data_IF_956255650680
#
_entry.id   IF_956255650680
#
_cell.length_a   1.000
_cell.length_b   1.000
_cell.length_c   1.000
_cell.angle_alpha   90.00
_cell.angle_beta   90.00
_cell.angle_gamma   90.00
#
_symmetry.space_group_name_H-M   'P 1'
#
loop_
_entity.id
_entity.type
_entity.pdbx_description
1 polymer ?
#
# COMPACT_ATOMS: atom_id res chain seq x y z
N UNK A 1 -46.70 15.85 58.39
CA UNK A 1 -46.67 14.87 57.04
C UNK A 1 -44.99 15.14 56.96
N UNK A 2 -43.87 14.23 57.01
CA UNK A 2 -42.45 15.00 56.12
C UNK A 2 -42.65 13.46 54.85
N UNK A 3 -42.18 14.71 53.56
CA UNK A 3 -41.88 14.52 52.51
C UNK A 3 -40.85 13.59 52.23
N UNK A 4 -40.90 12.54 51.93
CA UNK A 4 -39.41 11.74 51.44
C UNK A 4 -39.18 12.00 50.38
N UNK A 5 -38.02 12.39 50.37
CA UNK A 5 -37.35 12.80 48.62
C UNK A 5 -36.81 11.43 48.58
N UNK A 6 -37.00 10.70 47.42
CA UNK A 6 -36.50 9.07 46.86
C UNK A 6 -35.43 10.41 45.82
N UNK A 7 -33.80 10.02 46.10
CA UNK A 7 -32.62 10.02 45.16
C UNK A 7 -32.93 8.74 44.55
N UNK A 8 -33.09 9.00 43.12
CA UNK A 8 -33.14 8.02 42.28
C UNK A 8 -31.52 8.61 41.83
N UNK A 9 -30.63 7.24 42.10
CA UNK A 9 -28.60 7.75 41.78
C UNK A 9 -29.42 6.78 40.20
N UNK A 10 -29.15 7.60 39.22
CA UNK A 10 -28.35 7.17 38.34
C UNK A 10 -26.90 6.48 38.10
N UNK A 11 -27.04 5.21 38.14
CA UNK A 11 -25.97 4.48 37.16
C UNK A 11 -25.56 4.57 36.06
N UNK A 12 -24.86 5.81 35.41
CA UNK A 12 -24.17 5.73 34.35
C UNK A 12 -22.79 5.07 34.23
N UNK A 13 -23.63 3.37 33.47
CA UNK A 13 -22.42 2.45 32.71
C UNK A 13 -21.65 3.33 31.65
N UNK A 14 -20.55 3.82 32.17
CA UNK A 14 -19.47 3.96 30.69
C UNK A 14 -19.52 2.59 30.39
N UNK A 15 -19.71 1.76 29.55
CA UNK A 15 -19.05 0.84 28.69
C UNK A 15 -18.24 1.22 27.57
N UNK A 16 -16.75 0.90 28.50
CA UNK A 16 -15.26 1.11 27.58
C UNK A 16 -15.49 0.10 26.27
N UNK A 17 -16.08 0.64 25.21
CA UNK A 17 -15.41 0.65 23.83
C UNK A 17 -14.08 -0.20 24.15
N UNK A 18 -13.49 -1.35 24.75
CA UNK A 18 -12.21 -1.43 24.50
C UNK A 18 -11.74 -1.23 23.67
N UNK A 19 -11.10 -0.72 22.69
CA UNK A 19 -10.68 -1.19 21.34
C UNK A 19 -9.53 -2.54 21.20
N UNK A 20 -9.74 -3.77 20.82
CA UNK A 20 -9.05 -3.97 20.76
C UNK A 20 -7.60 -4.15 20.22
N UNK A 21 -6.71 -4.59 21.29
CA UNK A 21 -5.49 -4.09 21.31
C UNK A 21 -5.17 -4.60 19.69
N UNK A 22 -3.85 -4.21 19.07
CA UNK A 22 -3.19 -4.80 17.87
C UNK A 22 -2.27 -5.80 18.36
N UNK A 23 -2.42 -7.30 18.08
CA UNK A 23 -1.96 -8.49 18.04
C UNK A 23 -0.40 -8.09 17.76
N UNK A 24 0.57 -9.04 17.97
CA UNK A 24 2.31 -8.60 17.51
C UNK A 24 2.31 -9.87 16.90
N UNK A 25 3.55 -9.32 15.88
CA UNK A 25 3.86 -10.60 14.52
C UNK A 25 5.36 -10.09 14.49
N UNK A 26 6.41 -11.11 14.14
CA UNK A 26 7.60 -10.58 13.37
C UNK A 26 7.36 -10.89 12.14
N UNK A 27 8.58 -9.89 11.39
CA UNK A 27 8.92 -9.92 9.95
C UNK A 27 9.98 -11.17 10.08
N UNK A 28 9.54 -11.76 8.70
CA UNK A 28 10.12 -12.87 8.16
C UNK A 28 11.87 -12.72 7.44
N UNK A 29 11.55 -11.58 6.77
CA UNK A 29 12.88 -10.74 6.08
C UNK A 29 12.67 -9.88 6.31
N UNK A 30 14.09 -9.45 5.27
CA UNK A 30 14.50 -7.79 5.29
C UNK A 30 15.08 -7.72 3.99
N UNK A 31 14.85 -5.99 3.26
CA UNK A 31 16.02 -5.98 2.32
C UNK A 31 16.90 -5.25 3.06
N UNK A 32 18.39 -5.35 2.49
CA UNK A 32 19.53 -4.01 2.55
C UNK A 32 19.12 -3.19 2.90
N UNK A 33 19.28 -1.77 3.96
CA UNK A 33 19.26 -0.68 3.33
C UNK A 33 19.10 -0.09 2.69
N UNK A 34 18.50 1.07 1.97
CA UNK A 34 18.28 1.54 0.96
C UNK A 34 19.87 2.53 1.10
N UNK A 35 20.07 3.04 -0.04
CA UNK A 35 21.58 4.18 -0.05
C UNK A 35 20.95 5.65 0.32
N UNK A 36 19.96 6.38 0.34
CA UNK A 36 19.19 7.74 1.03
C UNK A 36 19.04 7.73 2.79
N UNK A 37 19.97 8.55 2.80
CA UNK A 37 19.70 8.79 3.91
C UNK A 37 18.18 9.44 4.65
N UNK A 38 18.17 9.40 5.65
CA UNK A 38 16.82 9.70 6.11
C UNK A 38 15.47 9.20 5.86
N UNK A 39 14.09 9.88 5.76
CA UNK A 39 13.07 9.63 4.84
C UNK A 39 13.16 9.41 3.95
N UNK A 40 13.08 8.21 3.26
CA UNK A 40 13.43 8.46 1.75
C UNK A 40 13.24 6.70 1.47
N UNK A 41 13.05 5.29 1.56
CA UNK A 41 11.89 4.42 1.34
C UNK A 41 10.80 4.81 1.43
N UNK A 42 9.72 4.46 0.52
CA UNK A 42 8.41 4.46 0.47
C UNK A 42 7.85 3.29 0.44
N UNK A 43 7.47 3.09 -0.90
CA UNK A 43 5.97 2.15 -1.65
C UNK A 43 7.17 1.16 -2.41
N UNK A 44 6.07 -0.17 -1.80
CA UNK A 44 6.51 -1.68 -2.63
C UNK A 44 5.62 -1.58 -3.44
N UNK A 45 6.14 -2.38 -4.69
CA UNK A 45 5.20 -3.20 -5.07
C UNK A 45 5.92 -4.24 -6.05
N UNK A 46 4.61 -5.67 -5.48
CA UNK A 46 5.48 -6.92 -5.93
C UNK A 46 4.33 -7.80 -7.14
N UNK A 47 5.71 -8.12 -7.82
CA UNK A 47 4.95 -8.77 -9.06
C UNK A 47 5.48 -10.19 -8.81
N UNK A 48 3.91 -11.20 -8.80
CA UNK A 48 4.51 -12.48 -8.97
C UNK A 48 4.70 -13.47 -10.03
N UNK A 49 5.96 -13.60 -10.61
CA UNK A 49 6.32 -14.89 -11.35
C UNK A 49 5.65 -15.89 -11.16
N UNK A 50 4.47 -15.83 -12.26
CA UNK A 50 3.71 -17.71 -12.13
C UNK A 50 4.35 -18.90 -13.02
N UNK A 51 5.35 -18.62 -13.45
CA UNK A 51 6.22 -19.48 -14.08
C UNK A 51 6.95 -19.85 -13.25
N UNK A 52 7.70 -19.41 -12.84
CA UNK A 52 8.92 -19.47 -11.59
C UNK A 52 8.55 -18.54 -10.38
N UNK A 53 7.87 -18.80 -8.88
CA UNK A 53 7.45 -18.32 -8.03
C UNK A 53 8.77 -17.68 -7.20
N UNK A 54 10.09 -18.54 -7.46
CA UNK A 54 11.06 -17.98 -7.14
C UNK A 54 11.85 -16.58 -7.99
N UNK A 55 11.53 -16.34 -8.70
CA UNK A 55 12.00 -15.22 -9.57
C UNK A 55 10.55 -13.88 -9.94
N UNK A 56 9.89 -13.89 -8.92
CA UNK A 56 8.81 -12.78 -8.45
C UNK A 56 10.21 -11.66 -8.15
N UNK A 57 9.50 -10.82 -8.03
CA UNK A 57 10.20 -8.92 -8.14
C UNK A 57 9.57 -8.42 -7.42
N UNK A 58 9.96 -7.39 -6.07
CA UNK A 58 9.59 -6.22 -5.07
C UNK A 58 10.27 -5.47 -5.85
N UNK A 59 9.67 -3.93 -6.54
CA UNK A 59 9.90 -2.87 -7.00
C UNK A 59 9.86 -2.05 -5.36
N UNK A 60 10.76 -1.51 -4.84
CA UNK A 60 10.66 -0.47 -4.07
C UNK A 60 11.23 0.78 -4.11
N UNK A 61 10.27 2.04 -3.73
CA UNK A 61 10.74 3.04 -4.20
C UNK A 61 11.97 3.98 -3.25
N UNK A 62 12.20 4.60 -3.86
CA UNK A 62 13.19 6.01 -3.03
C UNK A 62 12.94 7.12 -3.66
N UNK A 63 11.94 7.38 -2.53
CA UNK A 63 11.19 9.04 -2.89
C UNK A 63 12.11 10.33 -3.28
N UNK A 64 13.65 9.85 -3.04
CA UNK A 64 14.65 11.11 -3.68
C UNK A 64 15.67 10.85 -4.22
N UNK A 65 15.01 9.47 -5.04
CA UNK A 65 16.62 9.02 -5.58
C UNK A 65 16.31 8.00 -7.30
N UNK A 66 15.33 7.15 -6.93
CA UNK A 66 14.76 6.44 -7.86
C UNK A 66 13.88 4.75 -7.44
N UNK A 67 14.18 3.74 -8.09
CA UNK A 67 13.50 2.87 -7.96
C UNK A 67 15.05 1.56 -8.03
N UNK A 68 14.29 0.56 -6.41
CA UNK A 68 15.44 -0.28 -6.24
C UNK A 68 14.33 -1.24 -7.39
N UNK A 69 14.77 -2.47 -7.26
CA UNK A 69 14.08 -4.55 -7.45
C UNK A 69 14.80 -5.13 -6.69
N UNK A 70 13.94 -5.87 -5.45
CA UNK A 70 14.67 -7.13 -4.81
C UNK A 70 14.09 -8.10 -5.59
N UNK A 71 14.59 -9.64 -4.84
CA UNK A 71 14.31 -10.93 -4.62
C UNK A 71 13.29 -11.07 -3.76
N UNK A 72 12.51 -11.87 -4.15
CA UNK A 72 11.27 -12.53 -3.24
C UNK A 72 11.98 -12.97 -2.05
N UNK A 73 13.24 -12.84 -1.49
CA UNK A 73 14.28 -13.20 -0.40
C UNK A 73 14.70 -11.52 0.09
N UNK A 74 14.40 -10.45 -0.48
CA UNK A 74 15.03 -9.63 -0.11
C UNK A 74 15.90 -9.06 -0.45
N UNK A 75 17.00 -9.85 -1.37
CA UNK A 75 18.38 -9.65 -1.85
C UNK A 75 17.71 -8.57 -3.27
N UNK A 76 19.03 -7.54 -3.19
CA UNK A 76 18.82 -6.51 -4.16
C UNK A 76 19.33 -6.98 -5.46
N UNK A 77 18.59 -6.83 -6.31
CA UNK A 77 18.81 -7.33 -7.80
C UNK A 77 19.52 -5.95 -8.73
N UNK A 78 18.64 -4.78 -8.52
CA UNK A 78 19.20 -3.77 -9.30
C UNK A 78 18.99 -2.52 -8.55
N UNK A 79 19.38 -1.39 -8.80
CA UNK A 79 18.86 0.24 -8.83
C UNK A 79 18.98 0.69 -10.01
N UNK A 80 17.83 1.87 -9.57
CA UNK A 80 18.14 2.71 -10.86
C UNK A 80 17.58 4.11 -10.79
N UNK A 81 18.36 5.39 -10.92
CA UNK A 81 17.91 6.44 -10.97
C UNK A 81 17.12 7.41 -11.50
N UNK A 82 15.86 7.54 -11.00
CA UNK A 82 14.82 7.89 -11.85
C UNK A 82 14.40 9.40 -10.95
N UNK A 83 14.99 10.06 -10.25
CA UNK A 83 14.19 11.09 -9.48
C UNK A 83 13.95 10.49 -8.36
N UNK A 84 12.74 12.18 -8.07
CA UNK A 84 12.00 11.76 -6.86
C UNK A 84 10.63 11.00 -7.29
N UNK A 85 11.16 9.64 -7.03
CA UNK A 85 9.94 8.40 -7.50
C UNK A 85 9.34 8.44 -5.92
N UNK A 86 8.12 8.37 -5.77
CA UNK A 86 7.34 8.19 -4.59
C UNK A 86 6.46 6.47 -4.27
N UNK A 87 5.32 6.99 -5.66
CA UNK A 87 4.51 5.68 -4.90
C UNK A 87 4.63 4.96 -6.86
N UNK A 88 4.87 3.50 -6.54
CA UNK A 88 4.99 2.33 -7.45
C UNK A 88 3.60 1.76 -7.49
N UNK A 89 3.05 1.46 -8.66
CA UNK A 89 2.75 0.02 -8.61
C UNK A 89 2.33 -0.63 -10.24
N UNK A 90 2.25 -1.72 -10.31
CA UNK A 90 1.72 -2.41 -11.21
C UNK A 90 0.93 -3.55 -11.92
N UNK A 91 0.57 -3.88 -12.80
CA UNK A 91 -0.09 -5.24 -13.38
C UNK A 91 0.49 -6.12 -14.16
N UNK A 92 -0.23 -7.14 -14.17
CA UNK A 92 0.05 -8.24 -15.03
C UNK A 92 -0.64 -8.18 -16.13
N UNK A 93 -0.73 -8.37 -17.47
CA UNK A 93 -1.83 -8.07 -18.18
C UNK A 93 -0.93 -9.46 -19.45
N UNK A 94 -1.29 -10.47 -19.50
CA UNK A 94 -0.94 -11.32 -20.99
C UNK A 94 0.24 -11.51 -20.68
N UNK A 95 1.46 -11.40 -21.62
CA UNK A 95 3.16 -11.36 -21.32
C UNK A 95 3.74 -10.44 -21.24
N UNK A 96 2.92 -9.31 -20.37
CA UNK A 96 3.89 -7.78 -19.64
C UNK A 96 3.01 -7.93 -18.56
N UNK A 97 4.57 -6.75 -17.63
CA UNK A 97 4.36 -6.32 -16.91
C UNK A 97 4.34 -5.10 -17.21
N UNK A 98 3.59 -4.31 -16.60
CA UNK A 98 3.40 -2.96 -16.75
C UNK A 98 3.18 -2.46 -15.04
N UNK A 99 4.30 -1.10 -15.44
CA UNK A 99 4.98 -0.79 -13.95
C UNK A 99 4.15 0.88 -14.26
N UNK A 100 3.72 1.60 -13.27
CA UNK A 100 3.87 3.45 -13.10
C UNK A 100 4.11 3.57 -12.29
N UNK A 101 4.78 4.88 -11.97
CA UNK A 101 5.53 5.57 -10.56
C UNK A 101 4.90 7.47 -11.28
N UNK A 102 5.39 7.84 -10.02
CA UNK A 102 5.02 9.22 -9.78
C UNK A 102 6.39 10.03 -9.57
N UNK A 103 6.59 10.56 -10.24
CA UNK A 103 7.65 11.33 -9.96
C UNK A 103 7.59 12.93 -10.00
N UNK A 104 7.67 13.10 -8.44
CA UNK A 104 7.69 14.70 -7.90
C UNK A 104 7.44 15.64 -8.37
N UNK A 105 8.92 15.49 -8.50
CA UNK A 105 9.96 16.50 -9.14
C UNK A 105 9.67 17.32 -10.38
N UNK A 106 8.91 16.16 -11.60
CA UNK A 106 9.26 16.83 -12.82
C UNK A 106 7.45 16.73 -12.72
N UNK A 107 6.27 16.65 -11.74
CA UNK A 107 4.75 15.93 -11.90
C UNK A 107 4.54 15.22 -13.33
N UNK A 108 5.75 13.62 -13.56
CA UNK A 108 5.61 13.12 -14.37
C UNK A 108 4.88 12.34 -13.77
N UNK A 109 4.05 11.39 -14.38
CA UNK A 109 4.00 9.51 -14.02
C UNK A 109 4.92 8.95 -15.05
N UNK A 110 5.55 8.25 -14.70
CA UNK A 110 6.76 7.39 -15.80
C UNK A 110 5.62 6.12 -15.78
N UNK A 111 6.19 5.34 -17.13
CA UNK A 111 5.48 4.34 -17.35
C UNK A 111 6.32 3.45 -18.41
N UNK A 112 6.57 2.15 -17.82
CA UNK A 112 7.26 0.93 -17.99
C UNK A 112 6.00 -0.19 -18.54
N UNK A 113 7.16 -0.88 -19.62
CA UNK A 113 6.33 -2.56 -19.88
C UNK A 113 7.46 -3.14 -20.27
N UNK A 114 7.13 -4.27 -19.02
CA UNK A 114 8.60 -5.53 -19.35
C UNK A 114 7.68 -6.75 -19.83
N UNK A 115 8.79 -6.97 -20.71
CA UNK A 115 8.41 -9.02 -21.24
C UNK A 115 8.90 -10.05 -19.77
N UNK A 116 7.39 -10.15 -19.56
CA UNK A 116 7.54 -11.76 -18.14
C UNK A 116 8.85 -12.09 -18.46
N UNK A 117 9.29 -12.73 -19.48
CA UNK A 117 9.97 -14.12 -19.62
C UNK A 117 11.53 -13.57 -19.41
N UNK A 118 12.10 -12.51 -19.62
CA UNK A 118 13.32 -11.98 -19.28
C UNK A 118 13.61 -10.39 -18.11
N UNK A 119 12.23 -10.51 -17.52
CA UNK A 119 12.37 -9.30 -16.74
C UNK A 119 13.13 -9.63 -15.88
N UNK A 120 13.13 -10.64 -14.87
CA UNK A 120 14.06 -10.85 -13.81
C UNK A 120 15.43 -10.87 -14.21
N UNK A 121 15.88 -12.01 -15.19
CA UNK A 121 17.38 -11.54 -15.76
C UNK A 121 18.12 -10.71 -16.01
N UNK A 122 17.30 -9.86 -16.46
CA UNK A 122 17.39 -8.31 -17.09
C UNK A 122 18.17 -7.42 -15.38
N UNK A 123 16.84 -7.36 -14.53
CA UNK A 123 17.55 -6.88 -13.23
C UNK A 123 18.53 -7.44 -12.70
N UNK A 124 18.28 -8.95 -12.39
CA UNK A 124 19.53 -9.31 -11.91
C UNK A 124 21.17 -9.03 -12.40
N UNK A 125 21.05 -8.65 -13.91
CA UNK A 125 22.19 -8.36 -15.01
C UNK A 125 22.22 -6.85 -14.59
N UNK A 126 21.87 -5.94 -13.58
CA UNK A 126 21.53 -4.76 -13.20
C UNK A 126 21.40 -4.05 -14.84
N UNK A 127 20.39 -4.45 -15.30
CA UNK A 127 19.49 -3.91 -16.63
C UNK A 127 17.89 -3.04 -16.49
N UNK A 128 17.96 -2.05 -15.45
CA UNK A 128 16.77 -1.52 -15.08
C UNK A 128 16.11 -0.39 -16.58
N UNK A 129 14.94 -1.50 -17.42
CA UNK A 129 14.82 -0.48 -18.41
C UNK A 129 14.34 0.50 -18.30
N UNK A 130 14.57 1.69 -18.98
CA UNK A 130 13.82 3.68 -19.06
C UNK A 130 12.68 3.19 -19.49
N UNK A 131 11.65 3.95 -18.94
CA UNK A 131 10.08 4.02 -18.93
C UNK A 131 10.07 4.19 -20.81
N UNK A 132 8.73 3.90 -21.09
CA UNK A 132 8.37 3.39 -22.50
C UNK A 132 7.69 4.95 -22.85
N UNK A 133 6.91 5.49 -21.87
CA UNK A 133 6.57 6.81 -22.24
C UNK A 133 6.43 7.57 -20.44
N UNK A 134 6.07 9.06 -20.62
CA UNK A 134 5.62 9.54 -19.35
C UNK A 134 4.31 10.28 -19.83
N UNK A 135 3.48 10.73 -19.21
CA UNK A 135 2.67 12.06 -18.85
C UNK A 135 2.85 13.19 -17.59
N UNK A 136 3.06 14.53 -17.80
CA UNK A 136 3.27 15.76 -17.09
C UNK A 136 1.37 15.52 -16.58
N UNK A 137 1.36 15.59 -15.50
CA UNK A 137 0.23 16.29 -14.51
C UNK A 137 0.03 17.81 -14.41
N UNK A 138 -0.66 18.67 -14.16
CA UNK A 138 -0.76 20.20 -14.21
C UNK A 138 -0.69 20.46 -12.68
N UNK A 139 -1.23 18.93 -11.86
CA UNK A 139 -1.33 19.49 -10.65
C UNK A 139 -0.14 18.41 -9.88
N UNK A 140 0.41 19.13 -8.77
CA UNK A 140 1.11 18.45 -8.26
C UNK A 140 1.15 17.11 -7.46
N UNK A 141 1.99 15.81 -7.81
CA UNK A 141 1.29 14.52 -7.48
C UNK A 141 1.99 13.94 -6.55
N UNK A 142 1.34 12.88 -5.90
CA UNK A 142 2.28 12.47 -4.79
C UNK A 142 1.79 11.11 -5.04
N UNK A 143 0.57 10.12 -4.61
CA UNK A 143 0.43 8.94 -4.31
C UNK A 143 -0.11 8.17 -5.42
N UNK A 144 0.43 7.38 -6.00
CA UNK A 144 -0.20 6.23 -7.16
C UNK A 144 -0.55 4.97 -7.15
N UNK A 145 -1.49 4.66 -7.70
CA UNK A 145 -1.94 3.26 -7.85
C UNK A 145 -2.80 2.50 -9.86
N UNK A 146 -2.43 1.59 -9.97
CA UNK A 146 -2.80 0.81 -10.98
C UNK A 146 -4.46 0.53 -11.00
N UNK A 147 -5.14 0.04 -12.35
CA UNK A 147 -5.90 -0.69 -12.02
C UNK A 147 -6.11 -1.25 -13.60
N UNK A 148 -6.39 -2.94 -13.89
CA UNK A 148 -7.69 -3.64 -14.77
C UNK A 148 -8.60 -3.55 -14.51
N UNK A 149 -9.37 -2.36 -14.87
CA UNK A 149 -11.06 -2.42 -15.11
C UNK A 149 -11.63 -2.34 -16.34
N UNK A 150 -12.46 -3.63 -16.95
CA UNK A 150 -13.17 -3.99 -18.10
C UNK A 150 -12.27 -3.39 -19.29
N UNK A 151 -10.79 -4.00 -19.09
CA UNK A 151 -10.30 -4.14 -20.15
C UNK A 151 -9.37 -2.91 -20.36
N UNK A 152 -9.62 -1.80 -19.35
CA UNK A 152 -8.87 -0.88 -19.69
C UNK A 152 -7.32 -0.49 -18.62
N UNK A 153 -6.41 -0.45 -18.59
CA UNK A 153 -5.51 -0.27 -17.87
C UNK A 153 -5.21 0.93 -17.47
N UNK A 154 -5.53 1.47 -16.17
CA UNK A 154 -5.85 3.11 -15.33
C UNK A 154 -5.05 2.95 -14.60
N UNK A 155 -4.36 4.66 -14.19
CA UNK A 155 -3.32 4.72 -13.53
C UNK A 155 -4.51 6.15 -12.76
N UNK A 156 -4.38 6.02 -11.34
CA UNK A 156 -4.61 7.05 -10.75
C UNK A 156 -4.03 7.68 -9.88
N UNK A 157 -3.63 9.09 -9.81
CA UNK A 157 -2.69 9.82 -9.18
C UNK A 157 -2.92 10.80 -8.23
N UNK A 158 -2.88 11.12 -7.24
CA UNK A 158 -3.12 11.74 -6.06
C UNK A 158 -2.81 13.39 -6.20
N UNK A 159 -3.62 14.48 -5.52
CA UNK A 159 -2.82 15.83 -5.80
C UNK A 159 -1.66 15.63 -4.12
N UNK A 160 -0.65 16.29 -4.42
CA UNK A 160 0.14 16.71 -3.11
C UNK A 160 -0.34 18.27 -2.33
N UNK A 161 -0.71 17.93 -1.32
CA UNK A 161 -1.58 19.07 -1.05
C UNK A 161 -2.98 19.53 -0.83
N UNK A 162 -3.59 18.97 -1.72
CA UNK A 162 -5.02 19.10 -2.02
C UNK A 162 -5.71 17.23 -2.14
N UNK A 163 -7.25 17.96 -2.59
CA UNK A 163 -8.33 16.47 -2.46
C UNK A 163 -7.83 16.12 -4.26
N UNK A 164 -7.23 16.64 -5.18
CA UNK A 164 -7.58 15.26 -6.08
C UNK A 164 -6.99 14.81 -6.48
N UNK A 165 -7.75 13.74 -7.19
CA UNK A 165 -7.48 12.51 -7.46
C UNK A 165 -7.83 12.35 -8.99
N UNK A 166 -6.23 12.24 -9.94
CA UNK A 166 -7.04 12.25 -11.48
C UNK A 166 -6.71 10.38 -12.11
N UNK A 167 -7.68 10.18 -12.52
CA UNK A 167 -7.78 9.06 -13.51
C UNK A 167 -6.93 9.07 -14.56
N UNK A 168 -5.69 8.58 -14.93
CA UNK A 168 -5.09 8.15 -16.53
C UNK A 168 -5.68 6.87 -16.76
N UNK A 169 -5.58 6.86 -17.92
CA UNK A 169 -5.89 5.68 -18.65
C UNK A 169 -4.35 5.62 -19.78
N UNK A 170 -3.72 4.30 -19.77
CA UNK A 170 -3.00 3.56 -20.76
C UNK A 170 -3.89 2.69 -22.28
N UNK A 171 -3.19 3.54 -23.37
CA UNK A 171 -3.70 3.19 -24.45
C UNK A 171 -2.39 3.34 -25.46
N UNK A 172 -2.42 2.46 -26.09
CA UNK A 172 -1.11 1.76 -26.98
C UNK A 172 0.03 2.43 -26.42
N UNK A 173 -0.24 2.57 -25.06
CA UNK A 173 1.49 2.41 -24.10
C UNK A 173 2.04 4.52 -24.27
N UNK A 174 0.39 4.90 -24.51
CA UNK A 174 0.07 5.98 -24.18
C UNK A 174 -0.08 6.75 -22.52
N UNK A 175 -0.46 7.47 -21.73
CA UNK A 175 -1.60 8.06 -21.08
C UNK A 175 -1.98 9.42 -21.65
N UNK A 176 -3.51 9.15 -20.77
CA UNK A 176 -4.35 10.46 -21.15
C UNK A 176 -5.12 10.54 -19.97
N UNK A 177 -5.73 11.92 -19.51
CA UNK A 177 -6.13 12.31 -18.23
C UNK A 177 -7.51 11.87 -19.13
N UNK A 178 -8.59 11.23 -17.99
CA UNK A 178 -9.87 10.69 -18.51
C UNK A 178 -10.86 11.60 -17.30
N UNK A 179 -10.14 12.11 -16.17
CA UNK A 179 -11.33 12.04 -14.75
C UNK A 179 -10.30 12.73 -13.80
N UNK A 180 -10.85 13.51 -13.14
CA UNK A 180 -10.44 13.87 -11.89
C UNK A 180 -11.62 14.26 -11.04
N UNK A 181 -11.54 13.61 -9.88
CA UNK A 181 -12.17 13.64 -8.72
C UNK A 181 -11.71 14.01 -7.07
N UNK A 182 -12.74 14.70 -6.26
CA UNK A 182 -12.35 14.84 -5.37
C UNK A 182 -12.20 13.68 -4.01
N UNK A 183 -10.87 13.20 -3.28
CA UNK A 183 -10.93 12.51 -2.03
C UNK A 183 -11.17 13.76 -0.74
N UNK A 184 -11.97 14.63 -1.04
CA UNK A 184 -12.15 15.47 0.18
C UNK A 184 -10.72 16.13 0.83
N UNK A 185 -9.55 15.29 1.05
CA UNK A 185 -8.53 15.58 1.38
C UNK A 185 -7.36 15.37 0.90
N UNK A 186 -5.79 15.66 1.36
CA UNK A 186 -4.35 15.23 1.21
C UNK A 186 -4.98 13.45 1.36
N UNK A 187 -3.87 12.50 0.17
CA UNK A 187 -3.54 11.41 -0.02
C UNK A 187 -2.59 10.76 -0.12
N UNK A 188 -2.27 9.84 0.14
CA UNK A 188 -1.03 9.30 -0.13
C UNK A 188 -1.24 7.90 -1.03
N UNK A 189 -1.98 7.25 -0.25
CA UNK A 189 -2.20 5.40 -0.63
C UNK A 189 -3.32 5.52 -1.38
N UNK A 190 -3.27 4.19 -2.02
CA UNK A 190 -4.42 4.05 -3.05
C UNK A 190 -4.47 2.48 -3.44
N UNK A 191 -5.62 1.88 -3.40
CA UNK A 191 -5.31 0.75 -4.27
C UNK A 191 -7.01 0.09 -4.92
N UNK A 192 -6.23 -0.52 -6.28
CA UNK A 192 -7.31 -0.63 -7.41
C UNK A 192 -7.93 -2.28 -6.73
N UNK A 193 -9.27 -2.46 -6.84
CA UNK A 193 -9.98 -3.68 -6.59
C UNK A 193 -10.18 -3.98 -8.15
N UNK A 194 -9.29 -4.92 -8.80
CA UNK A 194 -9.59 -4.58 -10.45
C UNK A 194 -11.02 -5.60 -10.71
N UNK A 195 -11.45 -6.41 -9.31
CA UNK A 195 -12.55 -7.54 -9.61
C UNK A 195 -14.43 -7.16 -9.27
N UNK A 196 -13.81 -6.25 -7.89
CA UNK A 196 -14.69 -5.10 -7.59
C UNK A 196 -14.80 -4.43 -7.74
N UNK A 197 -14.47 -3.99 -8.96
CA UNK A 197 -14.73 -2.48 -9.50
C UNK A 197 -14.72 -0.98 -8.84
N UNK A 198 -13.61 -1.35 -7.76
CA UNK A 198 -13.72 -0.24 -6.49
C UNK A 198 -11.86 0.10 -6.36
N UNK A 199 -11.85 1.13 -5.96
CA UNK A 199 -10.15 2.20 -6.09
C UNK A 199 -10.73 1.83 -4.08
N UNK A 200 -9.58 2.07 -3.26
CA UNK A 200 -9.36 2.51 -2.03
C UNK A 200 -8.91 3.37 -1.57
N UNK A 201 -8.60 4.51 -0.83
CA UNK A 201 -7.71 5.85 -0.83
C UNK A 201 -7.95 5.72 0.66
N UNK A 202 -6.62 6.38 1.04
CA UNK A 202 -6.17 6.63 2.50
C UNK A 202 -5.86 8.52 2.02
N UNK A 203 -6.89 8.65 2.93
CA UNK A 203 -6.92 10.47 3.33
C UNK A 203 -6.13 10.59 4.73
N UNK A 204 -4.50 11.38 4.46
CA UNK A 204 -3.74 11.60 5.65
C UNK A 204 -4.83 12.77 6.26
N UNK A 205 -5.17 13.71 6.05
CA UNK A 205 -5.79 14.66 6.62
C UNK A 205 -6.53 14.67 8.03
N UNK A 206 -6.83 15.71 8.24
CA UNK A 206 -7.10 16.14 9.70
C UNK A 206 -8.50 15.16 9.95
N UNK A 207 -9.34 14.59 9.17
CA UNK A 207 -9.86 13.29 9.32
C UNK A 207 -9.65 11.96 8.98
N UNK A 208 -7.90 12.03 8.74
CA UNK A 208 -7.58 10.93 8.60
C UNK A 208 -8.47 9.14 8.10
N UNK A 209 -8.81 9.16 6.63
CA UNK A 209 -9.98 8.38 5.97
C UNK A 209 -9.76 7.46 5.47
N UNK A 210 -10.26 6.28 5.45
CA UNK A 210 -10.00 5.31 4.31
C UNK A 210 -11.54 4.95 3.89
N UNK A 211 -11.28 5.52 2.25
CA UNK A 211 -12.47 5.71 1.64
C UNK A 211 -12.74 4.65 0.41
N UNK A 212 -13.76 4.01 -0.03
CA UNK A 212 -14.14 3.64 -1.12
C UNK A 212 -14.53 4.58 -2.35
N UNK A 213 -14.66 4.11 -3.60
CA UNK A 213 -15.32 4.78 -4.62
C UNK A 213 -15.76 3.28 -5.87
N UNK A 214 -16.85 3.56 -6.36
CA UNK A 214 -16.92 2.66 -7.09
C UNK A 214 -16.75 3.45 -8.71
N UNK A 215 -15.89 2.09 -9.55
CA UNK A 215 -15.20 2.57 -10.74
C UNK A 215 -15.83 2.09 -11.95
N UNK A 216 -17.39 2.23 -12.00
CA UNK A 216 -18.70 2.43 -12.80
C UNK A 216 -19.25 3.24 -13.38
N UNK A 217 -20.07 3.07 -13.92
CA UNK A 217 -20.69 4.41 -15.03
C UNK A 217 -21.05 5.91 -14.06
N UNK A 218 -20.31 6.41 -12.99
CA UNK A 218 -20.92 7.27 -12.73
C UNK A 218 -20.32 6.97 -11.35
N UNK A 219 -19.18 6.19 -10.60
CA UNK A 219 -18.70 6.01 -9.71
C UNK A 219 -18.13 6.68 -8.74
N UNK A 220 -17.75 8.19 -9.32
CA UNK A 220 -17.20 8.80 -8.85
C UNK A 220 -17.96 10.54 -7.67
N UNK A 221 -19.19 9.98 -7.84
CA UNK A 221 -20.37 10.56 -7.28
C UNK A 221 -20.26 10.14 -6.10
N UNK A 222 -20.32 8.58 -5.85
CA UNK A 222 -20.61 7.97 -4.24
C UNK A 222 -19.31 7.69 -4.04
N UNK A 223 -18.94 8.21 -3.05
CA UNK A 223 -17.96 7.32 -1.74
C UNK A 223 -18.59 6.86 -0.95
N UNK A 224 -17.54 6.07 -0.03
CA UNK A 224 -17.90 4.79 0.89
C UNK A 224 -17.08 5.05 2.24
N UNK A 225 -17.09 6.09 3.06
CA UNK A 225 -16.20 5.75 4.43
C UNK A 225 -16.23 4.53 5.36
N UNK A 226 -14.85 4.06 4.97
CA UNK A 226 -14.88 2.47 5.68
C UNK A 226 -14.56 3.24 7.25
N UNK A 227 -13.45 3.62 7.86
CA UNK A 227 -12.92 4.09 8.87
C UNK A 227 -12.42 5.34 8.81
N UNK A 228 -12.31 5.96 10.03
CA UNK A 228 -11.70 7.25 10.42
C UNK A 228 -10.89 7.40 11.43
N UNK A 229 -10.75 8.55 11.83
CA UNK A 229 -9.68 8.58 13.46
C UNK A 229 -11.01 8.73 14.14
N UNK A 230 -12.31 9.07 14.00
CA UNK A 230 -13.08 8.33 14.98
C UNK A 230 -13.52 7.16 15.48
N UNK A 231 -12.83 6.32 14.36
CA UNK A 231 -12.78 5.08 14.71
C UNK A 231 -11.20 4.25 14.99
N UNK A 232 -11.10 3.32 14.12
CA UNK A 232 -9.53 2.73 14.35
C UNK A 232 -8.44 3.12 13.88
N UNK A 233 -8.13 4.05 12.90
CA UNK A 233 -7.58 4.72 12.70
C UNK A 233 -6.89 5.71 13.80
N UNK A 234 -5.72 5.88 14.04
CA UNK A 234 -5.40 6.94 14.97
C UNK A 234 -3.72 7.61 14.74
N UNK A 235 -2.83 6.94 13.88
CA UNK A 235 -2.06 7.67 13.21
C UNK A 235 -2.45 7.84 12.01
N UNK A 236 -1.86 8.18 11.07
CA UNK A 236 -1.85 9.05 9.56
C UNK A 236 -2.09 7.64 8.35
N UNK A 237 -3.25 7.33 7.62
CA UNK A 237 -3.63 6.37 7.05
C UNK A 237 -2.96 6.80 5.72
N UNK A 238 -1.78 6.10 5.55
CA UNK A 238 -0.85 5.67 4.31
C UNK A 238 -1.19 4.40 3.70
N UNK A 239 0.01 3.75 3.25
CA UNK A 239 -0.08 2.91 2.19
C UNK A 239 -1.71 1.58 2.30
N UNK A 240 -2.32 1.27 1.23
CA UNK A 240 -3.09 0.53 1.50
C UNK A 240 -3.63 -0.60 -0.09
N UNK A 241 -3.45 -1.48 0.50
CA UNK A 241 -3.38 -3.14 -0.01
C UNK A 241 -4.21 -3.70 -0.03
N UNK A 242 -4.41 -5.19 -0.99
CA UNK A 242 -5.61 -5.91 -0.85
C UNK A 242 -4.90 -7.66 -1.03
N UNK A 243 -5.15 -8.02 0.56
CA UNK A 243 -4.79 -9.45 0.04
C UNK A 243 -6.07 -10.47 -0.08
N UNK A 244 -5.67 -11.17 -1.22
CA UNK A 244 -7.09 -11.59 -2.30
C UNK A 244 -7.20 -13.50 -1.67
N UNK A 245 -8.47 -13.47 -0.72
CA UNK A 245 -8.95 -15.15 -0.39
C UNK A 245 -9.55 -15.78 -1.06
N UNK A 246 -10.20 -14.93 -2.24
CA UNK A 246 -10.69 -15.39 -3.77
C UNK A 246 -10.47 -14.36 -4.20
N UNK A 247 -11.70 -14.37 -5.89
CA UNK A 247 -12.09 -13.71 -6.94
C UNK A 247 -12.32 -12.53 -6.33
N UNK A 248 -12.91 -12.26 -5.81
CA UNK A 248 -14.15 -11.50 -4.79
C UNK A 248 -14.08 -11.29 -3.48
N UNK A 249 -12.97 -11.90 -2.58
CA UNK A 249 -12.97 -11.97 -1.01
C UNK A 249 -11.69 -12.01 -0.78
N UNK A 250 -11.32 -11.37 0.52
CA UNK A 250 -9.88 -10.97 1.00
C UNK A 250 -10.36 -9.75 1.70
N UNK A 251 -9.15 -9.15 2.31
CA UNK A 251 -8.51 -8.64 3.05
C UNK A 251 -8.02 -6.80 2.57
N UNK A 252 -8.36 -5.87 3.08
CA UNK A 252 -7.97 -4.79 2.86
C UNK A 252 -6.83 -4.50 4.06
N UNK A 253 -5.54 -4.02 4.19
CA UNK A 253 -4.53 -3.62 4.69
C UNK A 253 -4.59 -2.60 4.77
N UNK A 254 -4.36 -1.49 5.64
CA UNK A 254 -3.87 0.03 5.62
C UNK A 254 -2.69 -0.04 6.64
N UNK A 255 -1.88 0.72 6.61
CA UNK A 255 -0.77 1.20 7.29
C UNK A 255 -1.28 2.35 8.09
N UNK A 256 -1.02 2.53 8.98
CA UNK A 256 -1.47 3.57 10.19
C UNK A 256 -0.21 4.03 10.80
N UNK A 257 0.65 5.32 10.19
CA UNK A 257 1.67 5.20 10.35
C UNK A 257 2.17 6.16 11.73
N UNK A 258 1.57 6.79 12.01
CA UNK A 258 1.78 7.18 13.26
C UNK A 258 1.94 6.41 14.53
N UNK A 259 1.16 5.97 15.10
CA UNK A 259 1.33 4.60 15.72
C UNK A 259 1.55 3.38 15.15
N UNK A 260 2.38 3.26 14.14
CA UNK A 260 2.91 2.25 13.67
C UNK A 260 2.17 0.80 13.99
N UNK A 261 0.96 0.49 13.26
CA UNK A 261 0.57 -0.58 13.17
C UNK A 261 -0.41 -0.76 11.55
N UNK A 262 -1.03 -1.90 11.86
CA UNK A 262 -1.55 -1.82 10.07
C UNK A 262 -2.78 -2.82 10.73
N UNK A 263 -4.00 -1.45 10.47
CA UNK A 263 -5.11 -2.30 10.30
C UNK A 263 -6.44 -2.92 9.59
N UNK A 264 -7.32 -3.42 9.47
CA UNK A 264 -7.52 -4.76 9.02
C UNK A 264 -8.76 -4.88 8.43
N UNK A 265 -9.58 -5.01 7.29
CA UNK A 265 -11.23 -4.77 6.86
C UNK A 265 -11.15 -5.47 5.94
N UNK A 266 -12.82 -6.11 5.76
CA UNK A 266 -13.07 -7.27 5.06
C UNK A 266 -12.91 -6.56 3.18
N UNK A 267 -12.45 -7.16 2.59
CA UNK A 267 -12.13 -6.58 1.41
C UNK A 267 -13.68 -6.68 0.97
N UNK A 268 -14.81 -7.00 0.87
CA UNK A 268 -16.65 -7.01 0.56
C UNK A 268 -17.25 -6.31 1.65
N UNK A 269 -18.05 -5.15 0.70
CA UNK A 269 -18.81 -4.59 1.31
C UNK A 269 -19.42 -5.14 2.57
N UNK A 270 -19.91 -4.53 4.17
CA UNK A 270 -19.19 -2.93 4.30
C UNK A 270 -18.15 -2.90 4.49
N UNK A 271 -17.34 -3.97 4.47
CA UNK A 271 -15.50 -3.73 4.93
C UNK A 271 -15.76 -3.40 6.11
N UNK A 272 -16.21 -4.82 7.22
CA UNK A 272 -16.33 -4.22 8.08
C UNK A 272 -13.97 -4.51 9.46
N UNK A 273 -14.27 -3.80 10.05
CA UNK A 273 -13.34 -3.99 10.75
C UNK A 273 -12.89 -5.59 11.31
N UNK A 274 -11.82 -5.92 11.34
CA UNK A 274 -11.46 -7.22 11.97
C UNK A 274 -10.37 -6.92 12.76
N UNK A 275 -9.55 -6.11 12.69
CA UNK A 275 -8.46 -5.84 14.06
C UNK A 275 -7.48 -5.22 13.77
N UNK A 276 -6.08 -5.02 14.26
CA UNK A 276 -4.80 -4.87 13.76
C UNK A 276 -3.57 -5.37 14.56
N UNK A 277 -2.60 -5.13 13.60
CA UNK A 277 -1.14 -5.75 14.15
C UNK A 277 -0.24 -4.77 13.94
N UNK A 278 1.04 -4.85 14.82
CA UNK A 278 1.98 -4.28 14.76
C UNK A 278 3.27 -5.33 14.64
N UNK A 279 4.23 -4.99 13.55
CA UNK A 279 4.91 -5.56 13.75
C UNK A 279 6.62 -5.63 14.76
N UNK A 280 6.65 -6.14 15.46
CA UNK A 280 7.47 -6.01 17.01
C UNK A 280 9.50 -6.83 16.06
N UNK A 281 10.17 -6.45 16.75
CA UNK A 281 11.27 -6.67 17.26
C UNK A 281 11.51 -7.76 16.94
N UNK A 282 12.56 -8.76 16.29
CA UNK A 282 13.06 -10.18 16.85
C UNK A 282 14.48 -9.98 17.14
N UNK A 283 14.78 -11.25 17.81
CA UNK A 283 16.44 -11.65 17.79
C UNK A 283 17.46 -11.01 16.45
N UNK A 284 16.65 -11.38 15.34
CA UNK A 284 17.41 -10.72 14.19
C UNK A 284 16.96 -9.77 13.06
N UNK A 285 15.92 -9.33 13.42
CA UNK A 285 15.14 -7.86 12.32
C UNK A 285 14.50 -7.21 13.35
N UNK A 286 14.63 -5.86 13.21
CA UNK A 286 14.00 -4.98 13.95
C UNK A 286 12.60 -4.78 13.99
N UNK A 287 11.55 -4.02 14.63
CA UNK A 287 10.21 -3.76 14.50
C UNK A 287 10.02 -3.06 13.15
N UNK A 288 8.97 -2.75 13.05
CA UNK A 288 8.22 -1.96 11.59
C UNK A 288 8.05 -0.96 12.12
N UNK A 289 7.97 0.69 11.96
CA UNK A 289 7.27 1.49 12.64
C UNK A 289 7.73 2.62 11.09
N UNK A 290 6.38 3.68 11.73
CA UNK A 290 6.45 4.39 10.54
C UNK A 290 6.37 4.13 8.61
N UNK A 291 5.38 3.40 8.75
CA UNK A 291 5.18 2.91 7.51
C UNK A 291 4.37 3.66 6.55
N UNK A 292 5.01 4.06 5.31
CA UNK A 292 4.40 4.85 4.17
C UNK A 292 3.80 3.81 3.78
N UNK A 293 4.26 2.97 2.66
CA UNK A 293 3.81 1.81 1.45
C UNK A 293 3.59 0.90 2.12
N UNK A 294 2.84 0.10 1.40
CA UNK A 294 2.29 -1.42 1.66
C UNK A 294 2.01 -2.16 0.30
N UNK A 295 2.34 -3.48 0.39
CA UNK A 295 1.85 -4.19 -0.38
C UNK A 295 1.93 -5.69 -0.25
N UNK A 296 0.54 -6.26 -1.43
CA UNK A 296 0.48 -8.10 -0.70
C UNK A 296 0.11 -8.72 -1.78
N UNK A 297 0.79 -9.54 -1.84
CA UNK A 297 0.33 -11.25 -2.18
C UNK A 297 0.14 -12.21 -1.79
N UNK A 298 -0.80 -12.82 -2.47
CA UNK A 298 -2.07 -13.77 -2.13
C UNK A 298 -1.92 -15.05 -2.30
N UNK A 299 -0.10 -15.41 -3.46
CA UNK A 299 0.07 -16.86 -3.32
C UNK A 299 0.87 -16.84 -2.85
N UNK A 300 1.07 -18.48 -2.45
CA UNK A 300 1.96 -19.70 -1.74
C UNK A 300 2.86 -19.40 -2.55
N UNK A 301 3.99 -19.57 -1.48
CA UNK A 301 5.84 -19.34 -2.10
C UNK A 301 5.78 -21.05 -1.02
N UNK A 302 6.28 -21.88 -2.19
CA UNK A 302 6.68 -23.11 -0.72
C UNK A 302 8.10 -22.82 -0.28
N UNK A 303 7.93 -22.90 1.36
CA UNK A 303 9.33 -23.02 1.76
C UNK A 303 9.74 -21.57 2.42
N UNK A 304 8.87 -20.63 1.94
CA UNK A 304 9.14 -19.24 2.13
C UNK A 304 8.01 -18.57 2.71
N UNK A 305 6.87 -18.56 2.01
CA UNK A 305 5.04 -17.91 2.19
C UNK A 305 4.33 -18.86 2.39
N UNK A 306 3.66 -19.80 2.92
CA UNK A 306 3.08 -20.55 2.66
C UNK A 306 1.29 -20.06 2.44
N UNK A 307 0.91 -18.76 3.04
CA UNK A 307 0.14 -18.27 2.53
C UNK A 307 0.09 -16.82 1.99
N UNK A 308 1.36 -16.62 1.29
CA UNK A 308 1.75 -15.36 0.83
C UNK A 308 1.97 -14.66 1.76
N UNK A 309 2.30 -13.32 1.24
CA UNK A 309 3.31 -12.26 2.19
C UNK A 309 2.82 -10.69 1.88
N UNK A 310 3.31 -9.80 2.97
CA UNK A 310 3.18 -8.36 2.69
C UNK A 310 4.83 -7.94 2.51
N UNK A 311 4.76 -7.20 1.99
CA UNK A 311 5.92 -6.47 2.08
C UNK A 311 5.65 -4.75 2.58
N UNK A 312 6.30 -4.31 3.54
CA UNK A 312 5.87 -2.80 3.71
C UNK A 312 7.19 -2.17 4.29
N UNK A 313 7.07 -0.87 4.04
CA UNK A 313 8.17 -0.24 4.28
C UNK A 313 8.67 0.17 5.76
N UNK A 314 9.80 0.38 6.29
CA UNK A 314 10.05 0.22 7.86
C UNK A 314 11.10 1.95 7.82
N UNK A 315 9.64 2.72 8.38
CA UNK A 315 10.66 4.37 8.79
C UNK A 315 11.82 4.45 9.67
N UNK A 316 12.03 3.46 10.37
CA UNK A 316 13.09 3.83 11.50
C UNK A 316 13.60 2.00 11.67
N UNK A 317 14.39 1.69 10.52
CA UNK A 317 15.51 0.99 10.76
C UNK A 317 16.63 0.80 11.01
N UNK A 318 17.04 -0.23 12.24
CA UNK A 318 18.01 -0.34 13.53
C UNK A 318 18.65 -1.98 13.03
N UNK A 319 19.73 -1.75 13.46
CA UNK A 319 20.79 -2.26 13.77
C UNK A 319 21.23 -2.66 15.13
N UNK A 320 20.36 -2.79 16.40
CA UNK A 320 20.26 -3.24 17.59
C UNK A 320 20.95 -2.24 18.88
N UNK A 321 22.12 -0.92 17.82
CA UNK A 321 23.23 -0.37 18.27
C UNK A 321 22.54 0.87 17.19
N UNK A 322 22.52 0.82 16.10
CA UNK A 322 22.75 1.59 14.91
C UNK A 322 21.49 2.18 14.56
N UNK A 323 20.96 3.27 13.90
CA UNK A 323 19.99 3.53 13.18
C UNK A 323 20.47 3.71 11.60
N UNK A 324 19.85 2.57 10.85
CA UNK A 324 20.26 2.60 9.75
C UNK A 324 19.62 3.22 8.39
N UNK A 325 19.94 3.14 7.10
CA UNK A 325 18.59 4.16 6.17
C UNK A 325 17.33 2.93 6.60
N UNK A 326 16.33 3.32 5.79
CA UNK A 326 15.04 2.87 5.65
C UNK A 326 14.98 1.17 4.84
N UNK A 327 14.54 0.48 4.71
CA UNK A 327 14.69 -0.81 3.94
C UNK A 327 13.00 -1.11 4.04
N UNK A 328 12.70 -2.37 3.40
CA UNK A 328 11.57 -3.16 3.73
C UNK A 328 11.40 -4.25 3.72
N UNK A 329 10.54 -5.16 4.88
CA UNK A 329 10.55 -5.79 5.51
C UNK A 329 9.27 -6.99 4.83
N UNK A 330 9.77 -8.49 4.90
CA UNK A 330 8.94 -9.16 4.50
C UNK A 330 7.69 -9.75 5.46
N UNK A 331 6.86 -10.09 5.44
CA UNK A 331 5.94 -10.70 6.43
C UNK A 331 4.90 -11.55 6.16
N UNK A 332 5.29 -13.22 6.63
CA UNK A 332 4.20 -14.18 5.69
C UNK A 332 2.83 -13.88 6.37
N UNK A 333 2.18 -13.98 5.67
CA UNK A 333 0.31 -13.66 5.72
C UNK A 333 -0.17 -14.75 6.56
N UNK A 334 0.46 -15.77 6.87
CA UNK A 334 -0.35 -16.91 7.94
C UNK A 334 -0.09 -16.65 9.26
N UNK A 335 0.94 -15.84 9.56
CA UNK A 335 0.82 -15.17 11.04
C UNK A 335 -0.60 -13.98 11.14
N UNK A 336 -0.61 -13.45 10.20
CA UNK A 336 -1.92 -12.69 10.25
C UNK A 336 -3.31 -13.29 10.26
N UNK A 337 -3.72 -14.44 9.12
CA UNK A 337 -4.60 -15.18 9.30
C UNK A 337 -4.95 -16.04 10.30
N UNK A 338 -3.67 -16.29 11.60
CA UNK A 338 -4.54 -16.97 12.78
C UNK A 338 -5.00 -16.62 14.04
N UNK A 339 -5.29 -15.17 13.44
CA UNK A 339 -5.64 -13.65 14.61
C UNK A 339 -6.95 -13.19 13.96
N UNK A 340 -7.19 -13.09 12.33
CA UNK A 340 -8.57 -12.59 12.32
C UNK A 340 -9.60 -13.77 11.21
N UNK A 341 -8.79 -15.07 11.98
CA UNK A 341 -9.97 -16.04 11.39
C UNK A 341 -10.81 -16.66 12.37
#
# INVERSE_FOLDING_TARGET
>A
MPMKYLLMLSFMVFTNLGHAQPFAIFADNETPPINTQGDAADDPAIWINHENLYESIIFGTDKRSGIYAYSIKGDQLTYKSFGHINNIDLRDIGNYLFLAGTKRDSKEILFWKFTKNDIFQKLSNNEFPDPISSATSEQDIYGLCMGYVDKELLVFVTEDMGPNVQMWSILRDKLSLKHTFSNNGESEGCVVDDFNKKIFISEEDKEGVLRSFDLGSNAFLQSFVIDSREGNIWGDPEGVSIYKTSKDEGYIILSSQGDSKFNIYNRKYPHNYLGSFRVVGSTTIDEISETDGVDAASISIPGLYPKGFLVVQDGYNTDKTRVLNQNFKFISFDKILKHIN
#
